data_IF_643169856950
#
_entry.id   IF_643169856950
#
_cell.length_a   1.000
_cell.length_b   1.000
_cell.length_c   1.000
_cell.angle_alpha   90.00
_cell.angle_beta   90.00
_cell.angle_gamma   90.00
#
_symmetry.space_group_name_H-M   'P 1'
#
loop_
_entity.id
_entity.type
_entity.pdbx_description
1 polymer ?
#
# COMPACT_ATOMS: atom_id res chain seq x y z
N UNK A 1 -12.40 -40.07 8.45
CA UNK A 1 -10.82 -40.06 8.37
C UNK A 1 -11.65 -40.46 6.35
N UNK A 2 -12.24 -41.25 6.51
CA UNK A 2 -12.56 -42.08 5.19
C UNK A 2 -13.66 -41.39 4.23
N UNK A 3 -14.35 -40.38 5.15
CA UNK A 3 -15.20 -39.53 4.62
C UNK A 3 -14.85 -38.72 3.98
N UNK A 4 -13.72 -37.72 4.52
CA UNK A 4 -13.44 -36.36 3.70
C UNK A 4 -12.35 -37.04 2.13
N UNK A 5 -12.05 -38.45 2.62
CA UNK A 5 -11.77 -38.63 1.11
C UNK A 5 -12.40 -39.52 -0.22
N UNK A 6 -13.96 -39.82 0.74
CA UNK A 6 -14.56 -40.11 -0.19
C UNK A 6 -15.69 -38.91 -0.97
N UNK A 7 -15.40 -37.71 -0.20
CA UNK A 7 -16.00 -36.36 -1.08
C UNK A 7 -14.79 -35.86 -2.01
N UNK A 8 -13.73 -35.96 -1.37
CA UNK A 8 -12.69 -35.47 -2.23
C UNK A 8 -12.79 -36.77 -4.06
N UNK A 9 -12.70 -38.15 -3.91
CA UNK A 9 -12.90 -38.79 -4.75
C UNK A 9 -14.53 -38.38 -5.38
N UNK A 10 -14.74 -37.75 -4.49
CA UNK A 10 -16.46 -37.62 -5.74
C UNK A 10 -16.21 -36.13 -6.47
N UNK A 11 -15.57 -35.17 -5.83
CA UNK A 11 -15.58 -33.92 -6.68
C UNK A 11 -15.24 -34.36 -7.66
N UNK A 12 -13.82 -34.97 -7.40
CA UNK A 12 -12.73 -35.48 -8.86
C UNK A 12 -13.43 -36.63 -9.76
N UNK A 13 -14.48 -37.18 -9.37
CA UNK A 13 -15.37 -38.41 -10.52
C UNK A 13 -16.39 -37.51 -11.09
N UNK A 14 -16.99 -35.97 -10.73
CA UNK A 14 -17.53 -35.07 -10.91
C UNK A 14 -17.23 -34.22 -12.22
N UNK A 15 -16.44 -33.76 -11.86
CA UNK A 15 -15.29 -32.74 -12.65
C UNK A 15 -14.41 -32.71 -14.02
N UNK A 16 -14.25 -34.44 -14.01
CA UNK A 16 -12.81 -35.02 -14.70
C UNK A 16 -14.07 -35.61 -16.17
N UNK A 17 -14.84 -35.28 -16.87
CA UNK A 17 -15.23 -35.77 -17.43
C UNK A 17 -15.20 -34.80 -19.21
N UNK A 18 -13.90 -34.56 -19.25
CA UNK A 18 -13.88 -34.00 -20.50
C UNK A 18 -12.26 -33.44 -21.36
N UNK A 19 -11.23 -34.57 -21.52
CA UNK A 19 -10.25 -34.74 -22.08
C UNK A 19 -10.15 -35.63 -22.90
N UNK A 20 -10.64 -35.33 -24.41
CA UNK A 20 -10.77 -36.09 -25.42
C UNK A 20 -9.41 -36.49 -25.97
N UNK A 21 -8.65 -37.84 -25.90
CA UNK A 21 -8.06 -38.24 -27.07
C UNK A 21 -7.01 -37.67 -27.79
N UNK A 22 -5.73 -38.12 -27.67
CA UNK A 22 -4.62 -38.27 -28.44
C UNK A 22 -4.60 -39.59 -29.12
N UNK A 23 -3.99 -39.34 -30.52
CA UNK A 23 -4.29 -40.24 -31.18
C UNK A 23 -3.20 -39.64 -32.75
N UNK A 24 -2.36 -40.26 -33.49
CA UNK A 24 -0.82 -40.05 -33.02
C UNK A 24 -0.41 -39.90 -34.53
N UNK A 25 1.20 -39.45 -34.52
CA UNK A 25 2.51 -39.48 -35.36
C UNK A 25 2.26 -39.45 -37.36
N UNK A 26 2.96 -38.04 -37.48
CA UNK A 26 3.21 -38.08 -39.06
C UNK A 26 4.80 -37.41 -38.90
N UNK A 27 5.83 -38.32 -39.39
CA UNK A 27 7.09 -37.91 -39.30
C UNK A 27 7.36 -36.26 -39.98
N UNK A 28 7.96 -35.06 -39.84
CA UNK A 28 8.37 -34.03 -40.58
C UNK A 28 8.98 -34.11 -41.72
N UNK A 29 8.18 -33.40 -42.75
CA UNK A 29 8.63 -33.24 -43.73
C UNK A 29 9.39 -32.03 -43.74
N UNK A 30 11.10 -32.28 -44.45
CA UNK A 30 11.63 -31.14 -44.24
C UNK A 30 10.80 -30.26 -44.97
N UNK A 31 11.93 -28.62 -44.14
CA UNK A 31 11.08 -27.53 -44.27
C UNK A 31 11.54 -27.35 -45.61
N UNK A 32 10.42 -26.26 -46.62
CA UNK A 32 11.10 -25.74 -47.42
C UNK A 32 12.47 -24.60 -47.34
N UNK A 33 13.09 -24.91 -48.59
CA UNK A 33 14.06 -23.81 -48.64
C UNK A 33 14.12 -22.42 -48.61
N UNK A 34 14.42 -21.25 -47.80
CA UNK A 34 13.96 -20.41 -47.76
C UNK A 34 13.81 -19.42 -49.22
N UNK A 35 13.27 -18.91 -49.61
CA UNK A 35 13.40 -18.02 -50.43
C UNK A 35 13.69 -17.19 -50.38
N UNK A 36 14.65 -16.31 -51.29
CA UNK A 36 15.50 -15.33 -51.46
C UNK A 36 14.94 -14.04 -50.99
N UNK A 37 15.27 -13.57 -49.60
CA UNK A 37 14.87 -12.20 -49.45
C UNK A 37 15.36 -11.23 -50.43
N UNK A 38 13.67 -10.32 -50.65
CA UNK A 38 14.14 -9.52 -51.34
C UNK A 38 15.32 -8.14 -51.12
N UNK A 39 16.42 -7.73 -52.00
CA UNK A 39 17.11 -6.85 -51.97
C UNK A 39 16.57 -5.93 -51.73
N UNK A 40 17.73 -4.71 -50.62
CA UNK A 40 16.67 -3.89 -50.32
C UNK A 40 16.72 -2.65 -51.40
N UNK A 41 15.19 -2.71 -51.40
CA UNK A 41 15.18 -0.68 -51.95
C UNK A 41 16.17 -0.04 -51.84
N UNK A 42 16.55 0.61 -52.75
CA UNK A 42 17.57 1.89 -52.71
C UNK A 42 16.61 3.00 -51.53
N UNK A 43 16.63 2.89 -50.10
CA UNK A 43 16.10 4.00 -49.30
C UNK A 43 16.64 5.31 -49.87
N UNK A 44 15.46 6.06 -50.53
CA UNK A 44 15.67 7.25 -50.65
C UNK A 44 16.66 7.97 -49.86
N UNK A 45 17.71 8.75 -49.75
CA UNK A 45 18.44 9.74 -49.31
C UNK A 45 17.50 10.41 -48.69
N UNK A 46 16.35 10.23 -47.38
CA UNK A 46 16.23 11.41 -46.75
C UNK A 46 17.35 12.89 -47.03
N UNK A 47 16.82 13.76 -47.05
CA UNK A 47 17.94 15.37 -46.76
C UNK A 47 18.28 15.11 -45.26
N UNK A 48 19.44 15.31 -45.32
CA UNK A 48 19.94 15.35 -43.60
C UNK A 48 19.14 16.51 -43.13
N UNK A 49 18.31 16.51 -41.79
CA UNK A 49 17.90 17.68 -41.24
C UNK A 49 19.48 19.16 -41.38
N UNK A 50 18.94 20.06 -42.05
CA UNK A 50 19.92 20.90 -41.54
C UNK A 50 19.95 21.00 -40.32
N UNK A 51 21.12 21.37 -39.79
CA UNK A 51 21.67 21.72 -37.83
C UNK A 51 20.31 22.85 -37.91
N UNK A 52 19.86 22.50 -36.60
CA UNK A 52 18.82 23.23 -35.95
C UNK A 52 19.88 24.17 -35.20
N UNK A 53 19.93 26.01 -35.40
CA UNK A 53 20.54 26.60 -35.17
C UNK A 53 20.86 26.51 -33.13
N UNK A 54 21.69 26.92 -32.99
CA UNK A 54 22.11 26.63 -31.63
C UNK A 54 21.45 27.38 -30.86
N UNK A 55 20.65 27.03 -29.85
CA UNK A 55 20.62 28.32 -28.65
C UNK A 55 20.98 29.11 -28.35
N UNK A 56 21.19 30.16 -28.26
CA UNK A 56 21.33 31.47 -27.94
C UNK A 56 21.96 31.49 -26.67
N UNK A 57 22.58 31.74 -25.79
CA UNK A 57 22.72 31.23 -24.44
C UNK A 57 21.90 32.49 -23.67
N UNK A 58 21.16 31.32 -22.94
CA UNK A 58 20.23 32.02 -22.01
C UNK A 58 21.03 32.96 -21.23
N UNK A 59 20.41 34.49 -21.24
CA UNK A 59 21.23 35.48 -20.23
C UNK A 59 21.00 35.05 -19.09
N UNK A 60 22.71 34.75 -18.40
CA UNK A 60 22.86 34.74 -17.18
C UNK A 60 21.97 34.95 -16.34
N UNK A 61 20.99 34.32 -15.11
CA UNK A 61 20.28 35.35 -14.34
C UNK A 61 21.01 36.62 -13.91
N UNK A 62 20.57 37.26 -14.39
CA UNK A 62 21.31 38.79 -13.07
C UNK A 62 20.76 38.83 -11.86
N UNK A 63 21.59 38.13 -11.09
CA UNK A 63 21.73 38.04 -9.33
C UNK A 63 21.58 40.19 -9.28
N UNK A 64 20.36 40.42 -8.73
CA UNK A 64 21.07 42.02 -8.31
C UNK A 64 21.76 41.91 -7.28
N UNK A 65 23.14 42.74 -7.40
CA UNK A 65 23.81 42.89 -6.23
C UNK A 65 22.40 43.58 -5.16
N UNK A 66 23.08 42.63 -3.78
CA UNK A 66 21.98 42.57 -2.26
C UNK A 66 22.37 44.49 -2.09
N UNK A 67 20.84 44.96 -1.89
CA UNK A 67 20.71 46.17 -1.85
C UNK A 67 21.07 46.45 0.07
N UNK A 68 21.82 47.67 0.36
CA UNK A 68 22.28 47.55 1.64
C UNK A 68 20.99 47.03 2.23
N UNK A 69 21.31 46.30 3.41
CA UNK A 69 20.54 46.04 4.47
C UNK A 69 20.10 47.56 5.11
N UNK A 70 18.48 47.94 5.53
CA UNK A 70 18.53 48.82 6.61
C UNK A 70 18.53 48.85 7.78
N UNK A 71 19.48 50.11 8.25
CA UNK A 71 19.72 50.53 9.31
C UNK A 71 18.77 49.59 10.03
N UNK A 72 18.83 48.88 11.54
CA UNK A 72 17.71 48.80 12.49
C UNK A 72 17.44 50.04 12.97
N UNK A 73 15.82 50.52 12.80
CA UNK A 73 15.04 51.40 13.20
C UNK A 73 15.15 50.61 14.78
N UNK A 74 15.29 51.35 15.79
CA UNK A 74 14.87 51.24 17.01
C UNK A 74 13.16 51.34 17.13
N UNK A 75 12.65 49.85 17.26
CA UNK A 75 11.28 49.32 17.72
C UNK A 75 10.76 50.44 18.97
N UNK A 76 9.99 50.90 18.63
CA UNK A 76 9.44 51.41 20.44
C UNK A 76 9.70 50.44 21.38
N UNK A 77 9.89 49.79 22.46
CA UNK A 77 9.60 48.66 23.62
C UNK A 77 8.70 48.58 23.91
N UNK A 78 7.75 48.13 22.94
CA UNK A 78 6.07 47.27 23.64
C UNK A 78 6.04 46.88 25.23
N UNK A 79 6.00 47.49 25.73
CA UNK A 79 5.51 46.84 27.39
C UNK A 79 4.49 45.89 26.62
N UNK A 80 4.16 44.76 27.42
CA UNK A 80 3.30 44.13 27.04
C UNK A 80 1.50 44.58 27.84
N UNK A 81 0.50 44.75 27.89
CA UNK A 81 -1.01 44.94 28.41
C UNK A 81 -0.56 43.75 29.75
N UNK A 82 -0.80 44.57 30.39
CA UNK A 82 -1.33 43.43 31.82
C UNK A 82 -1.99 41.98 31.32
N UNK A 83 -1.88 40.93 32.21
CA UNK A 83 -2.62 39.60 31.78
C UNK A 83 -3.85 39.85 32.50
N UNK A 84 -5.14 39.69 31.22
CA UNK A 84 -6.20 39.74 31.44
C UNK A 84 -6.65 38.69 33.06
N UNK A 85 -7.24 39.16 34.04
CA UNK A 85 -7.94 38.56 35.14
C UNK A 85 -7.91 36.93 34.94
N UNK A 86 -7.72 36.24 35.97
CA UNK A 86 -8.39 34.87 35.14
C UNK A 86 -9.85 34.32 35.21
N UNK A 87 -10.17 33.38 34.26
CA UNK A 87 -11.61 33.67 34.60
C UNK A 87 -12.54 32.97 35.40
N UNK A 88 -13.76 32.82 36.34
CA UNK A 88 -14.18 32.53 37.51
C UNK A 88 -14.10 30.78 37.45
N UNK A 89 -14.11 30.66 38.31
CA UNK A 89 -13.81 28.68 38.81
C UNK A 89 -15.05 28.50 38.01
N UNK A 90 -14.91 27.31 36.83
CA UNK A 90 -16.00 26.34 36.62
C UNK A 90 -16.23 25.38 37.40
N UNK A 91 -17.90 25.29 38.24
CA UNK A 91 -18.39 24.47 38.70
C UNK A 91 -18.05 23.08 38.48
N UNK A 92 -17.27 22.94 39.56
CA UNK A 92 -16.48 21.34 38.93
C UNK A 92 -17.38 20.49 39.25
N UNK A 93 -17.53 19.95 37.96
CA UNK A 93 -18.36 18.25 37.84
C UNK A 93 -18.15 17.14 38.66
N UNK A 94 -18.62 16.87 39.53
CA UNK A 94 -18.15 15.77 40.39
C UNK A 94 -17.34 14.66 39.73
N UNK A 95 -16.27 14.16 39.39
CA UNK A 95 -15.47 13.32 38.76
C UNK A 95 -16.53 12.13 39.35
N UNK A 96 -16.54 11.44 37.86
CA UNK A 96 -16.59 9.78 37.89
C UNK A 96 -15.71 8.87 38.52
N UNK A 97 -15.73 7.93 39.09
CA UNK A 97 -15.50 7.32 39.97
C UNK A 97 -14.09 6.80 38.32
N UNK A 98 -13.07 6.29 38.63
CA UNK A 98 -11.91 6.02 37.53
C UNK A 98 -12.86 4.46 36.89
N UNK A 99 -12.68 4.06 35.34
CA UNK A 99 -13.20 3.21 35.54
C UNK A 99 -12.52 1.80 35.82
N UNK A 100 -12.32 0.69 35.88
CA UNK A 100 -12.15 -0.41 36.40
C UNK A 100 -10.48 -0.74 35.24
N UNK A 101 -9.62 -1.08 36.06
CA UNK A 101 -8.51 -1.41 34.91
C UNK A 101 -8.65 -1.99 33.87
N UNK A 102 -7.98 -2.00 32.55
CA UNK A 102 -8.81 -2.94 31.50
C UNK A 102 -8.16 -4.62 31.91
N UNK A 103 -8.37 -5.40 31.60
CA UNK A 103 -7.97 -6.81 31.42
C UNK A 103 -6.77 -6.84 30.97
N UNK A 104 -5.71 -7.12 31.49
CA UNK A 104 -4.42 -7.42 31.09
C UNK A 104 -4.39 -8.76 29.59
N UNK A 105 -4.72 -8.41 28.85
CA UNK A 105 -4.73 -9.74 27.67
C UNK A 105 -2.77 -9.18 27.50
N UNK A 106 -2.52 -10.42 27.84
CA UNK A 106 -0.70 -10.72 27.47
C UNK A 106 -0.16 -9.73 26.86
N UNK A 107 0.83 -9.15 26.72
CA UNK A 107 1.37 -7.78 25.41
C UNK A 107 1.89 -8.37 24.61
N UNK A 108 1.91 -9.68 23.78
CA UNK A 108 2.11 -10.60 22.87
C UNK A 108 1.65 -10.48 21.13
N UNK A 109 0.30 -9.75 21.65
CA UNK A 109 -0.46 -9.02 20.52
C UNK A 109 0.17 -7.47 20.13
N UNK A 110 0.18 -6.79 21.05
CA UNK A 110 1.54 -5.77 20.93
C UNK A 110 2.74 -6.01 20.03
N UNK A 111 3.46 -6.54 20.35
CA UNK A 111 5.07 -6.94 19.68
C UNK A 111 4.97 -6.99 18.17
N UNK A 112 3.82 -7.82 17.86
CA UNK A 112 3.47 -8.02 16.69
C UNK A 112 3.55 -6.30 15.72
N UNK A 113 2.52 -5.85 16.36
CA UNK A 113 2.26 -4.38 15.78
C UNK A 113 3.72 -3.46 16.05
N UNK A 114 4.59 -3.73 16.88
CA UNK A 114 5.98 -3.13 16.90
C UNK A 114 6.71 -2.91 16.24
N UNK A 115 6.80 -4.88 15.51
CA UNK A 115 8.22 -5.12 14.79
C UNK A 115 7.15 -4.67 13.48
N UNK A 116 6.22 -4.49 13.01
CA UNK A 116 5.68 -3.72 12.01
C UNK A 116 5.77 -2.15 11.54
N UNK A 117 5.80 -1.85 13.16
CA UNK A 117 6.10 -0.71 13.13
C UNK A 117 8.05 -0.04 12.92
N UNK A 118 8.82 -1.31 13.36
CA UNK A 118 9.62 -0.98 13.14
C UNK A 118 10.33 -0.61 11.84
N UNK A 119 9.44 -1.80 10.92
CA UNK A 119 9.68 -2.59 9.45
C UNK A 119 9.06 -1.12 8.69
N UNK A 120 8.71 -0.15 9.53
CA UNK A 120 8.14 0.95 8.99
C UNK A 120 9.01 1.97 8.40
N UNK A 121 10.07 2.28 8.72
CA UNK A 121 11.26 2.62 7.47
C UNK A 121 10.74 2.26 5.91
N UNK A 122 9.70 3.47 5.82
CA UNK A 122 8.67 3.34 5.21
C UNK A 122 8.66 2.57 3.44
N UNK A 123 8.10 1.58 3.08
CA UNK A 123 7.89 0.86 1.53
C UNK A 123 7.57 2.17 0.90
N UNK A 124 7.30 3.56 1.36
CA UNK A 124 6.82 4.54 0.31
C UNK A 124 6.97 5.88 0.91
N UNK A 125 7.14 6.96 0.43
CA UNK A 125 7.69 8.55 0.52
C UNK A 125 6.79 8.90 1.30
N UNK A 126 7.25 10.06 2.59
CA UNK A 126 6.40 10.41 3.48
C UNK A 126 5.94 11.40 3.17
N UNK A 127 6.23 12.04 1.56
CA UNK A 127 4.96 12.75 0.62
C UNK A 127 3.96 11.85 0.05
N UNK A 128 4.43 10.86 -0.18
CA UNK A 128 3.72 10.11 -0.48
C UNK A 128 2.06 9.64 0.09
N UNK A 129 2.84 9.28 1.27
CA UNK A 129 1.81 8.81 2.79
C UNK A 129 0.71 9.61 3.31
N UNK A 130 1.65 11.04 3.42
CA UNK A 130 0.74 12.04 3.56
C UNK A 130 -0.20 12.40 2.38
N UNK A 131 -0.51 12.54 1.38
CA UNK A 131 -1.22 12.35 0.18
C UNK A 131 -2.26 11.71 0.17
N UNK A 132 -1.77 10.63 0.56
CA UNK A 132 -2.46 8.99 0.66
C UNK A 132 -3.69 9.33 2.15
N UNK A 133 -2.76 9.42 3.11
CA UNK A 133 -3.92 10.34 4.27
C UNK A 133 -5.36 11.19 3.79
N UNK A 134 -4.33 11.68 3.36
CA UNK A 134 -5.38 13.53 2.72
C UNK A 134 -6.10 13.27 1.62
N UNK A 135 -6.58 12.03 1.28
CA UNK A 135 -7.30 11.68 0.07
C UNK A 135 -8.52 10.96 0.80
N UNK A 136 -7.52 10.19 1.88
CA UNK A 136 -8.76 9.07 2.35
C UNK A 136 -9.36 10.18 3.77
N UNK A 137 -8.71 11.29 4.19
CA UNK A 137 -9.49 12.21 4.87
C UNK A 137 -10.91 13.01 3.97
N UNK A 138 -10.36 13.69 2.73
CA UNK A 138 -11.37 13.77 1.58
C UNK A 138 -12.51 13.29 1.62
N UNK A 139 -12.25 11.71 1.39
CA UNK A 139 -13.45 10.40 0.80
C UNK A 139 -13.95 10.36 2.44
N UNK A 140 -13.45 10.57 3.55
CA UNK A 140 -14.29 9.73 4.54
C UNK A 140 -14.96 11.32 4.83
N UNK A 141 -14.59 12.52 5.19
CA UNK A 141 -15.54 13.51 5.09
C UNK A 141 -17.14 13.78 3.82
N UNK A 142 -16.60 13.15 2.84
CA UNK A 142 -17.65 13.30 1.77
C UNK A 142 -18.60 12.03 2.13
N UNK A 143 -18.11 10.61 2.88
CA UNK A 143 -19.11 9.81 3.20
C UNK A 143 -19.77 10.33 4.36
N UNK A 144 -19.20 11.04 5.06
CA UNK A 144 -19.73 11.47 6.61
C UNK A 144 -20.86 12.34 6.44
N UNK A 145 -20.79 13.62 5.22
CA UNK A 145 -21.72 14.09 4.39
C UNK A 145 -22.69 13.76 3.78
N UNK A 146 -21.95 12.80 3.10
CA UNK A 146 -23.82 12.33 2.01
C UNK A 146 -24.45 11.23 3.39
N UNK A 147 -23.72 10.53 4.40
CA UNK A 147 -24.37 10.14 5.62
C UNK A 147 -25.82 10.84 6.36
N UNK A 148 -24.97 11.95 6.35
CA UNK A 148 -25.83 13.32 7.09
C UNK A 148 -26.84 13.89 6.15
N UNK A 149 -26.73 13.67 4.74
CA UNK A 149 -27.76 14.06 3.98
C UNK A 149 -29.21 12.94 3.76
N UNK A 150 -29.12 11.90 4.67
CA UNK A 150 -30.50 10.82 5.03
C UNK A 150 -31.47 10.72 3.76
N UNK A 151 -30.73 10.65 2.63
CA UNK A 151 -31.26 10.37 1.43
C UNK A 151 -31.91 8.70 1.39
N UNK A 152 -33.04 8.68 1.86
CA UNK A 152 -34.17 7.94 1.64
C UNK A 152 -33.23 6.00 1.40
N UNK A 153 -32.44 5.62 1.51
CA UNK A 153 -31.81 4.47 0.68
C UNK A 153 -30.78 3.58 1.94
N UNK A 154 -30.90 4.19 2.88
CA UNK A 154 -30.06 4.07 4.25
C UNK A 154 -29.93 2.37 4.74
N UNK A 155 -30.38 1.85 4.28
CA UNK A 155 -30.15 0.07 3.90
C UNK A 155 -29.39 -0.35 2.83
N UNK A 156 -28.58 0.06 1.88
CA UNK A 156 -27.33 -0.17 1.73
C UNK A 156 -26.48 0.70 2.03
N UNK A 157 -25.10 0.71 3.20
CA UNK A 157 -24.30 1.17 3.41
C UNK A 157 -23.10 1.12 2.39
N UNK A 158 -22.12 2.12 2.40
CA UNK A 158 -20.79 1.92 1.43
C UNK A 158 -20.58 0.98 1.73
N UNK A 159 -20.61 1.37 3.07
CA UNK A 159 -19.70 -0.35 3.88
C UNK A 159 -19.75 -1.27 3.06
N UNK A 160 -21.18 -1.36 2.96
CA UNK A 160 -21.48 -2.82 2.20
C UNK A 160 -21.37 -3.21 0.66
N UNK A 161 -21.39 -1.58 -0.01
CA UNK A 161 -20.97 -1.52 -1.54
C UNK A 161 -19.17 -1.65 -1.62
N UNK A 162 -18.81 -1.26 -1.04
CA UNK A 162 -17.07 -1.15 -0.71
C UNK A 162 -16.84 -2.61 -0.68
N UNK A 163 -17.15 -3.45 0.70
CA UNK A 163 -16.96 -5.14 0.95
C UNK A 163 -17.55 -5.27 -0.30
N UNK A 164 -18.63 -5.15 -1.19
CA UNK A 164 -19.17 -6.09 -2.15
C UNK A 164 -18.17 -5.69 -3.34
N UNK A 165 -17.45 -4.55 -3.80
CA UNK A 165 -16.12 -4.35 -4.38
C UNK A 165 -14.85 -4.43 -3.97
N UNK A 166 -14.44 -5.08 -2.75
CA UNK A 166 -13.22 -5.20 -2.43
C UNK A 166 -13.31 -6.84 -1.96
N UNK A 167 -13.91 -7.66 -2.07
CA UNK A 167 -14.14 -8.96 -1.51
C UNK A 167 -13.37 -9.68 -3.22
N UNK A 168 -13.93 -9.69 -4.22
CA UNK A 168 -13.03 -10.22 -5.41
C UNK A 168 -11.69 -9.99 -5.43
N UNK A 169 -11.38 -8.72 -5.08
CA UNK A 169 -9.50 -8.58 -5.31
C UNK A 169 -9.05 -8.80 -4.22
N UNK A 170 -9.52 -8.97 -2.59
CA UNK A 170 -8.69 -9.50 -1.70
C UNK A 170 -8.80 -11.07 -1.80
N UNK A 171 -9.80 -11.38 -2.81
CA UNK A 171 -9.81 -13.01 -2.49
C UNK A 171 -8.65 -12.86 -3.51
N UNK A 172 -8.46 -12.93 -4.55
CA UNK A 172 -7.59 -12.69 -6.03
C UNK A 172 -6.23 -12.83 -5.47
N UNK A 173 -6.38 -11.82 -4.76
CA UNK A 173 -4.97 -11.52 -4.21
C UNK A 173 -4.66 -12.59 -2.93
N UNK A 174 -5.29 -12.86 -1.79
CA UNK A 174 -4.94 -13.88 -0.84
C UNK A 174 -4.71 -14.99 -1.42
N UNK A 175 -5.55 -15.50 -2.53
CA UNK A 175 -5.44 -17.18 -3.31
C UNK A 175 -3.84 -16.76 -3.92
N UNK A 176 -3.41 -15.84 -4.73
CA UNK A 176 -1.88 -15.76 -5.10
C UNK A 176 -1.04 -16.01 -4.45
N UNK A 177 -1.09 -15.21 -3.28
CA UNK A 177 -0.14 -14.92 -1.96
C UNK A 177 -0.08 -15.17 -0.72
N UNK A 178 -1.23 -16.07 -0.51
CA UNK A 178 -1.49 -16.90 0.74
C UNK A 178 -0.38 -17.75 1.66
N UNK A 179 -0.32 -18.64 0.52
CA UNK A 179 0.57 -19.50 1.01
C UNK A 179 2.12 -19.39 0.78
N UNK A 180 2.71 -18.33 -0.30
CA UNK A 180 4.43 -17.30 0.21
C UNK A 180 4.13 -16.82 1.45
N UNK A 181 2.79 -16.15 2.25
CA UNK A 181 2.83 -15.68 3.54
C UNK A 181 2.86 -16.31 4.24
N UNK A 182 2.09 -17.63 4.13
CA UNK A 182 2.20 -18.73 5.64
C UNK A 182 3.46 -19.24 5.67
N UNK A 183 4.03 -19.80 4.75
CA UNK A 183 5.41 -19.78 4.69
C UNK A 183 6.13 -19.51 5.47
N UNK A 184 6.52 -18.32 4.94
CA UNK A 184 7.54 -17.27 5.38
C UNK A 184 7.45 -16.93 7.36
N UNK A 185 5.93 -17.10 7.72
CA UNK A 185 5.42 -17.04 8.69
C UNK A 185 6.12 -18.72 9.68
N UNK A 186 5.69 -19.93 9.12
CA UNK A 186 5.95 -20.76 9.38
C UNK A 186 7.83 -21.14 9.35
N UNK A 187 8.47 -20.96 8.24
CA UNK A 187 9.62 -21.44 8.46
C UNK A 187 10.10 -20.22 9.43
N UNK A 188 9.51 -19.24 9.97
CA UNK A 188 10.25 -17.78 10.98
C UNK A 188 9.62 -19.18 12.33
N UNK A 189 9.00 -19.49 12.32
CA UNK A 189 8.33 -20.02 13.74
C UNK A 189 8.76 -21.41 14.09
N UNK A 190 9.10 -21.82 12.63
CA UNK A 190 10.39 -23.84 13.45
C UNK A 190 11.67 -22.60 13.48
N UNK A 191 12.33 -21.87 13.07
CA UNK A 191 13.58 -21.07 13.44
C UNK A 191 13.61 -20.88 14.96
N UNK A 192 12.28 -20.31 14.88
CA UNK A 192 12.31 -19.94 16.56
C UNK A 192 12.38 -20.83 17.69
N UNK A 193 11.24 -21.78 17.50
CA UNK A 193 11.34 -23.21 18.24
C UNK A 193 12.88 -24.18 18.14
N UNK A 194 13.27 -24.43 17.22
CA UNK A 194 14.75 -24.99 17.49
C UNK A 194 15.72 -24.15 17.97
N UNK A 195 15.89 -22.98 17.79
CA UNK A 195 17.26 -22.31 18.43
C UNK A 195 16.30 -22.12 20.38
N UNK A 196 14.70 -22.32 20.20
CA UNK A 196 14.49 -22.66 21.50
C UNK A 196 14.78 -24.16 22.20
N UNK A 197 14.52 -24.94 21.37
CA UNK A 197 14.66 -25.88 21.68
C UNK A 197 16.41 -26.44 22.35
N UNK A 198 17.59 -25.79 21.05
CA UNK A 198 18.51 -26.11 21.48
C UNK A 198 18.85 -25.25 22.92
N UNK A 199 18.41 -24.50 23.20
CA UNK A 199 18.36 -23.33 24.57
C UNK A 199 18.40 -24.09 25.65
N UNK A 200 17.36 -24.94 25.51
CA UNK A 200 16.37 -26.07 26.21
C UNK A 200 17.95 -27.16 26.49
N UNK A 201 18.35 -27.77 25.57
CA UNK A 201 19.23 -29.25 25.49
C UNK A 201 20.37 -28.16 26.30
N UNK A 202 20.91 -27.20 25.76
CA UNK A 202 22.12 -26.72 26.42
C UNK A 202 22.16 -26.57 28.23
N UNK A 203 20.67 -26.42 28.60
CA UNK A 203 20.86 -26.35 29.89
C UNK A 203 20.49 -27.80 30.98
N UNK A 204 20.55 -28.84 29.97
CA UNK A 204 20.47 -30.17 30.60
C UNK A 204 21.59 -30.91 30.68
#
# INVERSE_FOLDING_TARGET
MEEILASIRRIISEDGADQGAAAPAADPAPPPAPEPEPEPEPMMAMPEPEPEPEPEPEPEPYMPEPEPEPEPEFEPEYEPPPPPPPPPPRPRRAAAPPPPPPPQYGDDILELTDVVRDEAEGLVSQPTAARAAAHLGQLSGAIAGSRAMGLGNSQRTLEELVKELLRPMLKEWLDAHLATIVQRIVEREVARLTIQAEEEQDHL
#
